data_IF_064098654625
#
_entry.id   IF_064098654625
#
_cell.length_a   1.000
_cell.length_b   1.000
_cell.length_c   1.000
_cell.angle_alpha   90.00
_cell.angle_beta   90.00
_cell.angle_gamma   90.00
#
_symmetry.space_group_name_H-M   'P 1'
#
loop_
_entity.id
_entity.type
_entity.pdbx_description
1 polymer ?
#
# COMPACT_ATOMS: atom_id res chain seq x y z
N UNK A 1 -11.77 5.55 -1.28
CA UNK A 1 -11.00 5.99 -0.10
C UNK A 1 -11.78 5.35 0.55
N UNK A 2 -11.17 4.52 1.64
CA UNK A 2 -11.53 4.09 2.99
C UNK A 2 -10.81 4.18 4.32
N UNK A 3 -11.53 4.22 5.29
CA UNK A 3 -11.16 4.27 6.68
C UNK A 3 -11.00 2.56 7.77
N UNK A 4 -10.27 2.66 8.26
CA UNK A 4 -10.53 1.98 9.48
C UNK A 4 -9.72 2.56 11.20
N UNK A 5 -10.22 2.76 11.63
CA UNK A 5 -9.31 2.73 13.31
C UNK A 5 -8.76 1.54 13.52
N UNK A 6 -8.05 1.80 14.75
CA UNK A 6 -7.40 0.72 15.08
C UNK A 6 -7.82 0.22 15.89
N UNK A 7 -7.88 -0.82 16.90
CA UNK A 7 -8.32 -1.21 18.04
C UNK A 7 -7.27 -1.81 18.92
N UNK A 8 -7.32 -1.96 20.39
CA UNK A 8 -6.79 -2.72 21.15
C UNK A 8 -7.20 -4.20 20.70
N UNK A 9 -6.22 -4.95 22.15
CA UNK A 9 -6.84 -6.45 22.57
C UNK A 9 -8.03 -6.73 22.81
N UNK A 10 -8.47 -5.68 23.31
CA UNK A 10 -9.79 -5.87 23.86
C UNK A 10 -10.90 -5.30 22.78
N UNK A 11 -10.40 -4.75 21.89
CA UNK A 11 -11.49 -4.59 20.11
C UNK A 11 -11.91 -2.90 20.75
N UNK A 12 -11.87 -2.72 21.60
CA UNK A 12 -11.73 -1.12 21.91
C UNK A 12 -11.25 -0.14 21.04
N UNK A 13 -11.63 0.84 19.81
CA UNK A 13 -10.95 2.02 19.75
C UNK A 13 -9.87 2.63 20.09
N UNK A 14 -8.81 2.76 19.60
CA UNK A 14 -8.01 3.54 19.85
C UNK A 14 -7.43 5.11 18.93
N UNK A 15 -6.92 5.77 19.63
CA UNK A 15 -6.38 7.16 19.35
C UNK A 15 -5.65 7.07 17.53
N UNK A 16 -5.59 5.88 16.62
CA UNK A 16 -4.75 5.98 15.57
C UNK A 16 -5.90 5.01 14.45
N UNK A 17 -5.30 4.61 13.46
CA UNK A 17 -6.24 3.80 12.27
C UNK A 17 -4.84 4.03 11.03
N UNK A 18 -5.48 3.71 9.97
CA UNK A 18 -5.51 3.47 8.58
C UNK A 18 -6.32 4.30 7.51
N UNK A 19 -5.92 5.28 6.74
CA UNK A 19 -6.88 5.71 5.62
C UNK A 19 -6.13 4.85 4.57
N UNK A 20 -6.88 4.36 3.49
CA UNK A 20 -6.60 3.83 2.32
C UNK A 20 -7.10 4.41 0.91
N UNK A 21 -6.37 4.82 -0.15
CA UNK A 21 -6.28 5.61 -1.33
C UNK A 21 -6.34 4.51 -1.94
N UNK A 22 -7.71 3.61 -2.56
CA UNK A 22 -7.13 2.24 -3.51
C UNK A 22 -7.26 2.94 -5.08
N UNK A 23 -6.85 2.25 -5.87
CA UNK A 23 -6.82 2.16 -7.07
C UNK A 23 -6.48 0.94 -7.72
N UNK A 24 -7.94 0.56 -8.14
CA UNK A 24 -8.07 -0.95 -8.82
C UNK A 24 -7.55 -1.30 -10.27
N UNK A 25 -7.36 -0.64 -10.59
CA UNK A 25 -7.21 -0.39 -11.83
C UNK A 25 -5.75 0.21 -12.41
N UNK A 26 -4.96 0.16 -11.36
CA UNK A 26 -3.90 1.16 -11.31
C UNK A 26 -3.68 2.40 -10.91
N UNK A 27 -2.87 3.76 -10.73
CA UNK A 27 -2.71 5.01 -11.24
C UNK A 27 -1.10 5.10 -10.88
N UNK A 28 -0.70 6.59 -11.92
CA UNK A 28 0.43 6.80 -12.16
C UNK A 28 0.70 7.13 -10.87
N UNK A 29 1.99 7.13 -9.68
CA UNK A 29 2.24 7.29 -8.94
C UNK A 29 3.60 7.80 -8.82
N UNK A 30 4.05 9.02 -8.02
CA UNK A 30 5.10 9.58 -7.71
C UNK A 30 4.94 10.29 -6.03
N UNK A 31 6.03 10.43 -5.13
CA UNK A 31 5.95 10.29 -4.14
C UNK A 31 7.59 11.86 -3.49
N UNK A 32 6.85 12.83 -3.00
CA UNK A 32 7.98 13.64 -2.52
C UNK A 32 8.04 13.91 -1.04
N UNK A 33 8.97 13.30 -0.14
CA UNK A 33 9.72 13.41 0.98
C UNK A 33 9.81 14.60 1.53
N UNK A 34 9.62 15.37 2.15
CA UNK A 34 10.10 17.10 2.49
C UNK A 34 10.23 17.00 4.47
N UNK A 35 10.26 16.23 5.42
CA UNK A 35 10.27 16.00 6.79
C UNK A 35 11.33 15.24 7.03
N UNK A 36 12.12 15.56 7.64
CA UNK A 36 13.45 15.04 8.05
C UNK A 36 13.44 13.82 8.95
N UNK A 37 12.00 13.38 9.29
CA UNK A 37 12.02 11.83 10.02
C UNK A 37 10.77 11.12 9.80
N UNK A 38 11.40 10.33 8.56
CA UNK A 38 10.41 9.95 7.66
C UNK A 38 10.03 8.45 8.11
N UNK A 39 8.58 8.06 8.06
CA UNK A 39 8.52 7.01 8.04
C UNK A 39 7.32 6.50 6.56
N UNK A 40 8.20 6.01 5.84
CA UNK A 40 7.74 5.51 4.47
C UNK A 40 7.74 4.05 4.00
N UNK A 41 6.92 3.48 3.03
CA UNK A 41 7.55 1.84 2.98
C UNK A 41 7.38 1.99 1.18
N UNK A 42 7.82 1.70 0.61
CA UNK A 42 7.87 1.35 -1.03
C UNK A 42 8.19 2.90 -2.05
N UNK A 43 8.50 3.75 -1.10
CA UNK A 43 8.67 5.14 -1.90
C UNK A 43 10.14 5.19 -3.07
N UNK A 44 11.16 4.20 -2.64
CA UNK A 44 11.60 4.09 -4.15
C UNK A 44 11.15 3.49 -5.12
N UNK A 45 10.13 2.90 -5.30
CA UNK A 45 9.73 2.12 -6.74
C UNK A 45 9.13 3.59 -7.46
N UNK A 46 8.60 4.79 -6.32
CA UNK A 46 8.05 5.74 -7.51
C UNK A 46 9.37 6.93 -7.92
N UNK A 47 10.44 6.72 -7.98
CA UNK A 47 11.36 7.19 -8.82
C UNK A 47 11.02 6.70 -10.15
N UNK A 48 11.32 8.15 -11.13
CA UNK A 48 10.74 8.18 -12.34
C UNK A 48 11.47 6.85 -13.63
N UNK A 49 12.45 7.32 -13.27
CA UNK A 49 13.67 6.26 -13.37
C UNK A 49 13.43 4.31 -13.38
N UNK A 50 12.41 4.01 -12.59
CA UNK A 50 11.97 2.52 -12.25
C UNK A 50 11.35 2.15 -13.29
N UNK A 51 10.94 0.83 -13.32
CA UNK A 51 9.93 -0.21 -14.28
C UNK A 51 8.70 0.47 -13.61
N UNK A 52 8.68 0.31 -12.47
CA UNK A 52 7.54 0.36 -11.79
C UNK A 52 6.74 1.95 -11.85
N UNK A 53 5.24 2.13 -12.64
CA UNK A 53 4.92 3.38 -12.72
C UNK A 53 3.53 3.29 -12.23
N UNK A 54 3.30 2.41 -12.01
CA UNK A 54 1.54 1.93 -11.18
C UNK A 54 1.60 1.94 -9.93
N UNK A 55 0.56 2.48 -8.86
CA UNK A 55 0.36 1.95 -7.59
C UNK A 55 -0.94 1.40 -7.54
N UNK A 56 -1.36 0.66 -6.75
CA UNK A 56 -2.59 0.02 -6.60
C UNK A 56 -3.19 0.79 -5.59
N UNK A 57 -3.03 0.84 -4.35
CA UNK A 57 -3.29 1.70 -3.50
C UNK A 57 -1.99 2.98 -2.52
N UNK A 58 -2.15 4.09 -1.91
CA UNK A 58 -1.74 4.75 -0.91
C UNK A 58 -2.51 4.73 0.47
N UNK A 59 -1.72 3.95 1.56
CA UNK A 59 -2.26 3.89 2.45
C UNK A 59 -1.31 4.95 3.77
N UNK A 60 -1.88 5.51 4.51
CA UNK A 60 -1.79 6.80 5.67
C UNK A 60 -2.06 5.76 6.98
N UNK A 61 -1.03 6.09 8.04
CA UNK A 61 -1.58 4.84 9.24
C UNK A 61 -0.25 5.55 9.97
N UNK A 62 -1.81 5.82 11.22
CA UNK A 62 -1.26 6.23 12.67
C UNK A 62 -0.28 5.01 13.21
N UNK A 63 0.45 5.24 14.20
CA UNK A 63 1.38 4.76 14.53
C UNK A 63 2.65 4.20 14.29
N UNK A 64 3.35 5.61 13.67
CA UNK A 64 4.79 5.87 13.64
C UNK A 64 5.38 4.65 12.76
N UNK A 65 6.25 4.20 12.65
CA UNK A 65 7.17 3.18 11.99
C UNK A 65 6.55 1.69 12.17
N UNK A 66 6.21 1.33 13.57
CA UNK A 66 5.33 -0.18 13.16
C UNK A 66 3.71 0.58 12.13
N UNK A 67 2.95 1.22 12.06
CA UNK A 67 2.11 1.68 11.32
C UNK A 67 2.64 1.17 10.57
N UNK A 68 3.71 1.15 9.55
CA UNK A 68 4.11 0.71 8.54
C UNK A 68 3.55 -0.78 8.15
N UNK A 69 2.84 -1.72 9.00
CA UNK A 69 3.14 -3.12 9.22
C UNK A 69 1.37 -3.04 8.42
N UNK A 70 0.59 -2.53 8.31
CA UNK A 70 -0.71 -2.10 8.01
C UNK A 70 -0.63 -2.13 6.28
N UNK A 71 0.80 -1.82 5.82
CA UNK A 71 0.44 -1.89 4.37
C UNK A 71 0.92 -3.47 3.71
N UNK A 72 0.81 -4.09 4.72
CA UNK A 72 0.95 -5.43 4.47
C UNK A 72 -0.30 -6.09 4.34
N UNK A 73 -1.14 -5.78 4.79
CA UNK A 73 -2.56 -5.95 5.12
C UNK A 73 -3.34 -5.31 3.82
N UNK A 74 -3.40 -4.59 3.73
CA UNK A 74 -3.55 -3.63 2.30
C UNK A 74 -3.25 -4.58 1.18
N UNK A 75 -2.27 -4.98 1.04
CA UNK A 75 -1.37 -5.83 0.10
C UNK A 75 -2.20 -6.81 -0.22
N UNK A 76 -2.32 -7.62 0.73
CA UNK A 76 -3.15 -9.17 1.36
C UNK A 76 -4.16 -9.03 0.60
N UNK A 77 -5.44 -7.72 0.99
CA UNK A 77 -6.60 -7.60 0.34
C UNK A 77 -6.71 -7.29 -0.87
N UNK A 78 -5.45 -6.52 -1.77
CA UNK A 78 -5.48 -6.15 -2.74
C UNK A 78 -5.33 -7.51 -3.76
N UNK A 79 -4.43 -8.30 -3.27
CA UNK A 79 -4.16 -9.73 -4.24
C UNK A 79 -5.14 -10.61 -3.85
N UNK A 80 -5.40 -10.55 -2.74
CA UNK A 80 -6.89 -11.32 -2.71
C UNK A 80 -8.32 -11.00 -4.14
N UNK A 81 -8.18 -9.69 -4.28
CA UNK A 81 -9.26 -9.22 -5.15
C UNK A 81 -8.74 -9.75 -6.51
N UNK A 82 -7.79 -9.86 -6.63
CA UNK A 82 -6.57 -9.59 -8.12
C UNK A 82 -5.68 -8.85 -8.76
N UNK A 83 -5.98 -7.44 -7.62
CA UNK A 83 -5.81 -6.42 -7.83
C UNK A 83 -3.72 -6.28 -7.51
N UNK A 84 -3.08 -6.34 -8.50
CA UNK A 84 -1.80 -6.08 -8.36
C UNK A 84 -0.98 -6.19 -10.12
N UNK A 85 0.65 -6.05 -9.69
CA UNK A 85 1.55 -6.21 -10.99
C UNK A 85 1.35 -7.77 -11.28
N UNK A 86 1.35 -8.32 -12.34
CA UNK A 86 1.45 -9.67 -12.42
C UNK A 86 2.91 -9.99 -12.73
N UNK A 87 3.62 -10.87 -11.84
CA UNK A 87 5.07 -10.71 -12.41
C UNK A 87 5.83 -11.49 -13.29
N UNK A 88 4.99 -11.94 -13.78
CA UNK A 88 5.09 -13.00 -15.44
C UNK A 88 4.62 -12.50 -15.88
N UNK A 89 3.69 -11.31 -16.12
CA UNK A 89 2.81 -10.79 -17.56
C UNK A 89 1.85 -12.23 -18.07
N UNK A 90 1.25 -11.88 -18.96
CA UNK A 90 -0.17 -12.43 -19.24
C UNK A 90 0.60 -14.06 -20.03
N UNK A 91 1.96 -14.22 -19.78
CA UNK A 91 3.11 -15.71 -19.72
C UNK A 91 2.22 -16.85 -18.89
N UNK A 92 1.87 -16.20 -17.60
CA UNK A 92 1.25 -17.50 -17.09
C UNK A 92 0.34 -16.30 -16.03
N UNK A 93 -1.33 -16.85 -17.04
CA UNK A 93 -2.00 -16.18 -16.31
C UNK A 93 -2.55 -16.37 -14.91
N UNK A 94 -2.27 -17.51 -14.21
CA UNK A 94 -2.42 -17.80 -12.48
C UNK A 94 -1.09 -17.91 -11.89
N UNK A 95 -0.11 -16.84 -12.62
CA UNK A 95 1.11 -16.28 -12.02
C UNK A 95 0.77 -15.43 -10.47
N UNK A 96 2.08 -15.12 -9.73
CA UNK A 96 1.81 -13.96 -8.59
C UNK A 96 1.64 -13.12 -8.83
N UNK A 97 0.59 -11.93 -7.85
CA UNK A 97 0.38 -10.60 -8.47
C UNK A 97 1.28 -9.97 -7.28
N UNK A 98 1.55 -8.76 -7.52
CA UNK A 98 2.47 -8.50 -6.50
C UNK A 98 1.38 -6.68 -6.58
N UNK A 99 1.07 -6.39 -5.15
CA UNK A 99 0.10 -5.18 -5.45
C UNK A 99 1.27 -4.09 -4.71
N UNK A 100 1.52 -2.70 -5.32
CA UNK A 100 2.15 -2.08 -5.10
C UNK A 100 1.60 -0.76 -4.22
N UNK A 101 1.25 -0.38 -3.18
CA UNK A 101 1.05 0.12 -1.67
C UNK A 101 1.74 0.73 -1.06
#
# INVERSE_FOLDING_TARGET
VGHAPARDDAGKPVSSGVTVVACPSGAVGAVDVRGGGPGTRETDLLKPSNSMQSVHAVALCGGSAFGLDAAGGVMAGLEERGIGFPVFGDAVPDGPIVPIV
#
